data_IF_605157692897
#
_entry.id   IF_605157692897
#
_cell.length_a   1.000
_cell.length_b   1.000
_cell.length_c   1.000
_cell.angle_alpha   90.00
_cell.angle_beta   90.00
_cell.angle_gamma   90.00
#
_symmetry.space_group_name_H-M   'P 1'
#
loop_
_entity.id
_entity.type
_entity.pdbx_description
1 polymer ?
#
# COMPACT_ATOMS: atom_id res chain seq x y z
N UNK A 1 -6.22 -8.70 -5.44
CA UNK A 1 -6.12 -7.37 -4.98
C UNK A 1 -6.76 -6.40 -5.63
N UNK A 2 -7.30 -5.31 -5.25
CA UNK A 2 -7.93 -4.28 -6.14
C UNK A 2 -7.19 -2.64 -5.58
N UNK A 3 -6.47 -2.06 -6.66
CA UNK A 3 -5.82 -1.05 -7.07
C UNK A 3 -7.00 -0.01 -7.72
N UNK A 4 -7.06 1.42 -6.71
CA UNK A 4 -7.76 1.99 -7.55
C UNK A 4 -7.28 3.94 -7.76
N UNK A 5 -7.24 4.55 -8.41
CA UNK A 5 -6.51 5.60 -8.46
C UNK A 5 -7.81 7.03 -8.39
N UNK A 6 -7.93 8.12 -7.88
CA UNK A 6 -8.53 9.17 -8.04
C UNK A 6 -8.31 10.44 -7.73
N UNK A 7 -8.51 11.34 -8.46
CA UNK A 7 -8.15 12.33 -8.97
C UNK A 7 -8.44 13.30 -7.66
N UNK A 8 -7.59 14.02 -6.98
CA UNK A 8 -7.79 14.78 -6.02
C UNK A 8 -8.04 16.14 -6.32
N UNK A 9 -7.08 16.89 -6.68
CA UNK A 9 -6.92 18.24 -7.23
C UNK A 9 -5.65 18.38 -8.18
N UNK A 10 -5.51 19.12 -9.53
CA UNK A 10 -3.85 19.68 -9.75
C UNK A 10 -3.06 18.43 -9.69
N UNK A 11 -2.14 18.38 -9.30
CA UNK A 11 -0.66 17.46 -9.34
C UNK A 11 -0.97 15.93 -8.37
N UNK A 12 -2.64 15.91 -7.49
CA UNK A 12 -2.22 14.57 -6.73
C UNK A 12 -3.54 14.07 -6.99
N UNK A 13 -2.97 12.52 -6.91
CA UNK A 13 -3.79 11.47 -6.91
C UNK A 13 -4.00 10.88 -5.41
N UNK A 14 -4.98 10.25 -4.70
CA UNK A 14 -5.07 8.87 -3.83
C UNK A 14 -4.81 7.92 -4.78
N UNK A 15 -4.08 7.15 -4.18
CA UNK A 15 -3.30 5.79 -4.60
C UNK A 15 -4.25 4.89 -3.28
N UNK A 16 -5.19 4.10 -3.60
CA UNK A 16 -6.03 3.45 -2.40
C UNK A 16 -5.65 1.77 -2.47
N UNK A 17 -5.19 0.94 -1.91
CA UNK A 17 -5.30 -0.64 -2.35
C UNK A 17 -6.02 -1.20 -1.28
N UNK A 18 -6.72 -2.57 -1.40
CA UNK A 18 -7.41 -3.14 -1.00
C UNK A 18 -6.66 -4.52 -1.00
N UNK A 19 -6.42 -4.81 0.08
CA UNK A 19 -6.37 -6.69 0.29
C UNK A 19 -6.85 -7.70 0.90
N UNK A 20 -7.69 -8.02 0.18
CA UNK A 20 -8.81 -9.43 1.39
C UNK A 20 -7.95 -10.34 1.46
N UNK A 21 -7.63 -11.02 2.42
CA UNK A 21 -7.15 -12.09 3.07
C UNK A 21 -7.97 -13.06 2.87
N UNK A 22 -8.08 -13.85 1.82
CA UNK A 22 -9.55 -15.09 1.64
C UNK A 22 -8.43 -16.57 2.37
N UNK A 23 -9.61 -16.11 3.58
CA UNK A 23 -9.71 -17.83 4.45
C UNK A 23 -8.00 -18.24 5.41
N UNK A 24 -7.73 -17.69 5.95
CA UNK A 24 -6.84 -18.41 6.78
C UNK A 24 -7.71 -19.90 7.24
N UNK A 25 -7.80 -20.95 6.94
CA UNK A 25 -8.05 -22.50 7.43
C UNK A 25 -6.86 -22.54 8.62
N UNK A 26 -6.89 -22.91 9.78
CA UNK A 26 -5.99 -23.12 10.21
C UNK A 26 -6.12 -22.68 12.06
N UNK A 27 -6.14 -23.58 13.09
CA UNK A 27 -5.73 -23.10 14.86
C UNK A 27 -4.74 -21.99 14.83
N UNK A 28 -3.89 -22.38 14.14
CA UNK A 28 -2.52 -21.91 14.17
C UNK A 28 -2.35 -20.50 13.62
N UNK A 29 -3.32 -20.13 12.77
CA UNK A 29 -3.74 -18.54 11.85
C UNK A 29 -3.86 -18.08 12.37
N UNK A 30 -5.42 -18.45 13.29
CA UNK A 30 -6.26 -17.61 14.18
C UNK A 30 -5.19 -17.39 15.39
N UNK A 31 -4.03 -17.86 15.90
CA UNK A 31 -3.11 -17.84 16.89
C UNK A 31 -2.59 -16.61 16.39
N UNK A 32 -1.94 -16.80 15.10
CA UNK A 32 -0.68 -15.79 14.24
C UNK A 32 -1.28 -14.21 14.50
N UNK A 33 -2.71 -14.71 13.75
CA UNK A 33 -3.31 -13.73 13.27
C UNK A 33 -3.92 -12.43 14.61
N UNK A 34 -3.77 -13.44 16.11
CA UNK A 34 -4.11 -12.80 16.93
C UNK A 34 -2.63 -11.93 17.66
N UNK A 35 -1.53 -12.65 17.59
CA UNK A 35 -0.62 -12.27 17.91
C UNK A 35 0.39 -11.67 17.46
N UNK A 36 0.37 -11.70 15.42
CA UNK A 36 0.95 -10.07 14.85
C UNK A 36 0.45 -9.76 13.85
N UNK A 37 -1.55 -9.35 14.47
CA UNK A 37 -1.67 -8.06 13.43
C UNK A 37 -1.46 -7.59 13.11
N UNK A 38 -0.61 -6.87 13.88
CA UNK A 38 0.21 -5.38 13.23
C UNK A 38 1.24 -5.88 12.34
N UNK A 39 1.99 -7.14 12.13
CA UNK A 39 3.00 -6.97 11.28
C UNK A 39 2.25 -7.11 10.06
N UNK A 40 0.92 -8.08 9.69
CA UNK A 40 0.31 -8.15 8.67
C UNK A 40 -0.04 -6.45 8.12
N UNK A 41 -0.31 -5.58 8.50
CA UNK A 41 -0.21 -4.44 8.36
C UNK A 41 0.88 -3.88 7.81
N UNK A 42 2.09 -3.74 8.95
CA UNK A 42 3.28 -3.05 8.37
C UNK A 42 4.22 -3.76 7.42
N UNK A 43 3.54 -4.76 6.39
CA UNK A 43 4.09 -4.95 5.27
C UNK A 43 3.66 -4.30 3.78
N UNK A 44 2.41 -4.71 3.82
CA UNK A 44 1.90 -3.23 2.93
C UNK A 44 1.54 -2.27 3.01
N UNK A 45 1.55 -1.84 4.05
CA UNK A 45 2.22 0.11 4.44
C UNK A 45 3.36 0.28 4.04
N UNK A 46 4.32 -0.39 4.34
CA UNK A 46 6.09 -0.04 4.16
C UNK A 46 6.12 -0.04 2.50
N UNK A 47 5.27 -0.90 2.19
CA UNK A 47 5.22 -0.99 0.40
C UNK A 47 4.28 -0.10 -0.68
N UNK A 48 3.12 0.13 0.51
CA UNK A 48 2.79 1.92 -0.27
C UNK A 48 3.60 2.89 0.43
N UNK A 49 4.61 3.31 0.96
CA UNK A 49 5.67 4.62 1.49
C UNK A 49 6.22 4.56 0.73
N UNK A 50 6.84 3.24 0.22
CA UNK A 50 7.79 2.89 -1.15
C UNK A 50 7.34 3.39 -2.04
N UNK A 51 6.54 3.04 -2.45
CA UNK A 51 6.23 3.21 -3.82
C UNK A 51 5.51 4.68 -4.04
N UNK A 52 5.01 5.24 -2.70
CA UNK A 52 4.51 6.91 -3.20
C UNK A 52 6.02 7.48 -3.02
N UNK A 53 6.77 7.09 -2.91
CA UNK A 53 8.39 7.80 -2.42
C UNK A 53 9.22 8.21 -4.05
N UNK A 54 9.18 6.48 -4.67
CA UNK A 54 9.27 6.30 -6.16
C UNK A 54 8.60 7.41 -6.56
N UNK A 55 7.30 7.30 -7.15
CA UNK A 55 6.42 7.95 -7.81
C UNK A 55 7.09 9.57 -7.59
N UNK A 56 6.75 9.77 -6.90
CA UNK A 56 6.86 11.22 -5.90
C UNK A 56 8.86 11.80 -6.41
N UNK A 57 9.83 11.00 -6.53
CA UNK A 57 10.86 11.11 -6.79
C UNK A 57 11.03 11.24 -8.32
N UNK A 58 10.25 10.19 -9.37
CA UNK A 58 10.19 10.33 -10.95
C UNK A 58 9.37 11.45 -11.29
N UNK A 59 8.50 11.80 -10.11
CA UNK A 59 7.85 13.21 -11.18
C UNK A 59 8.31 14.24 -10.87
N UNK A 60 9.81 14.29 -9.55
CA UNK A 60 10.40 16.03 -9.43
C UNK A 60 11.26 16.01 -10.80
N UNK A 61 11.87 14.47 -10.66
CA UNK A 61 13.41 13.97 -11.68
C UNK A 61 12.75 14.51 -13.13
N UNK A 62 11.39 14.29 -13.56
CA UNK A 62 10.54 14.64 -14.67
C UNK A 62 10.63 16.15 -14.37
N UNK A 63 10.10 16.82 -13.83
CA UNK A 63 9.86 18.12 -13.82
C UNK A 63 11.02 18.90 -13.49
N UNK A 64 12.57 18.95 -13.47
CA UNK A 64 13.49 19.24 -13.43
C UNK A 64 14.47 19.22 -14.32
N UNK A 65 13.86 18.60 -15.26
CA UNK A 65 14.35 18.02 -16.73
C UNK A 65 13.65 18.86 -18.42
N UNK A 66 12.50 20.21 -17.36
CA UNK A 66 12.03 21.21 -18.51
C UNK A 66 12.63 22.40 -18.29
#
# INVERSE_FOLDING_TARGET
>A
MLSTFKDLDGDKTIYSRQVKYIALKGWIIKIMAKLFSEKFKKGPEKWMQQFKSFVESEWQRNEGQI
#
